data_IF_213328425720
#
_entry.id   IF_213328425720
#
_cell.length_a   1.000
_cell.length_b   1.000
_cell.length_c   1.000
_cell.angle_alpha   90.00
_cell.angle_beta   90.00
_cell.angle_gamma   90.00
#
_symmetry.space_group_name_H-M   'P 1'
#
loop_
_entity.id
_entity.type
_entity.pdbx_description
1 polymer ?
#
# COMPACT_ATOMS: atom_id res chain seq x y z
N UNK A 1 -1.96 -2.61 8.08
CA UNK A 1 -2.46 -3.50 9.22
C UNK A 1 -2.07 -5.08 9.44
N UNK A 2 -2.11 -5.75 10.83
CA UNK A 2 -1.44 -7.22 10.90
C UNK A 2 -2.14 -8.22 10.12
N UNK A 3 -1.64 -9.12 9.50
CA UNK A 3 -2.17 -10.14 8.53
C UNK A 3 -2.82 -11.03 9.41
N UNK A 4 -4.18 -11.62 9.06
CA UNK A 4 -5.11 -12.23 9.55
C UNK A 4 -5.47 -11.58 10.91
N UNK A 5 -5.53 -10.95 10.70
CA UNK A 5 -5.28 -10.63 12.57
C UNK A 5 -7.40 -9.72 12.72
N UNK A 6 -7.57 -10.55 13.92
CA UNK A 6 -9.12 -10.05 14.55
C UNK A 6 -9.02 -8.61 15.02
N UNK A 7 -9.58 -8.28 15.08
CA UNK A 7 -10.66 -6.86 15.69
C UNK A 7 -9.68 -6.82 17.07
N UNK A 8 -9.30 -7.11 18.08
CA UNK A 8 -8.46 -7.29 19.05
C UNK A 8 -7.25 -6.48 18.58
N UNK A 9 -6.17 -7.44 17.50
CA UNK A 9 -4.69 -6.89 17.28
C UNK A 9 -5.09 -6.08 16.27
N UNK A 10 -6.39 -4.98 15.13
CA UNK A 10 -6.39 -4.13 14.88
C UNK A 10 -6.65 -2.91 15.81
N UNK A 11 -6.97 -3.03 17.03
CA UNK A 11 -7.35 -2.20 18.18
C UNK A 11 -5.90 -2.05 18.51
N UNK A 12 -4.89 -2.72 18.67
CA UNK A 12 -3.65 -2.96 19.42
C UNK A 12 -2.40 -2.02 18.09
N UNK A 13 -2.76 -2.39 16.89
CA UNK A 13 -1.93 -1.64 15.92
C UNK A 13 -2.68 -0.35 16.38
N UNK A 14 -3.80 0.19 16.36
CA UNK A 14 -4.33 1.84 15.99
C UNK A 14 -3.78 2.49 17.41
N UNK A 15 -3.88 1.47 18.58
CA UNK A 15 -3.61 2.20 19.52
C UNK A 15 -1.75 2.06 19.82
N UNK A 16 -1.08 1.36 19.40
CA UNK A 16 0.76 1.29 19.67
C UNK A 16 1.01 2.54 18.50
N UNK A 17 0.15 2.72 17.28
CA UNK A 17 0.28 3.89 16.50
C UNK A 17 0.11 5.43 17.23
N UNK A 18 -0.99 5.40 18.00
CA UNK A 18 -1.34 6.65 18.85
C UNK A 18 -0.55 6.81 19.91
N UNK A 19 0.73 5.85 20.34
CA UNK A 19 1.51 6.06 21.36
C UNK A 19 0.79 5.68 22.52
N UNK A 20 -0.50 5.10 22.70
CA UNK A 20 -1.11 4.61 23.56
C UNK A 20 -0.92 3.12 24.19
N UNK A 21 -0.43 3.01 25.44
CA UNK A 21 -0.31 1.28 25.84
C UNK A 21 -1.30 0.74 25.61
N UNK A 22 -0.75 -0.54 24.78
CA UNK A 22 -1.30 -2.02 24.10
C UNK A 22 -1.52 -3.09 25.54
N UNK A 23 -1.19 -2.82 26.68
CA UNK A 23 -1.00 -3.54 27.89
C UNK A 23 -2.45 -3.38 28.53
N UNK A 24 -4.10 -3.95 28.09
CA UNK A 24 -5.24 -3.26 28.57
C UNK A 24 -6.02 -4.67 27.81
N UNK A 25 -7.16 -4.65 28.10
CA UNK A 25 -8.23 -5.47 27.52
C UNK A 25 -8.80 -4.65 26.47
N UNK A 26 -9.48 -5.70 25.64
CA UNK A 26 -10.44 -4.99 24.41
C UNK A 26 -11.28 -3.29 24.71
N UNK A 27 -11.71 -3.46 26.15
CA UNK A 27 -12.66 -2.63 26.00
C UNK A 27 -11.59 -0.91 26.80
N UNK A 28 -10.60 -1.42 27.78
CA UNK A 28 -9.94 -0.19 28.20
C UNK A 28 -8.92 0.30 27.05
N UNK A 29 -9.09 -0.63 26.30
CA UNK A 29 -7.67 0.15 24.97
C UNK A 29 -8.78 0.76 24.16
N UNK A 30 -9.82 0.46 23.21
CA UNK A 30 -10.90 0.99 22.76
C UNK A 30 -11.31 2.48 23.50
N UNK A 31 -11.35 2.43 24.48
CA UNK A 31 -11.78 3.81 25.71
C UNK A 31 -10.44 4.62 25.64
N UNK A 32 -9.40 4.15 25.90
CA UNK A 32 -8.09 5.34 25.78
C UNK A 32 -8.11 5.75 23.92
N UNK A 33 -8.48 4.64 22.55
CA UNK A 33 -7.95 5.25 21.91
C UNK A 33 -9.33 6.36 21.24
N UNK A 34 -10.64 5.88 21.57
CA UNK A 34 -11.79 7.10 21.55
C UNK A 34 -11.29 8.38 22.36
N UNK A 35 -10.57 8.48 23.49
CA UNK A 35 -10.37 10.04 24.18
C UNK A 35 -9.79 10.33 23.23
N UNK A 36 -8.31 9.39 22.88
CA UNK A 36 -7.32 10.13 22.01
C UNK A 36 -7.66 10.64 20.67
N UNK A 37 -8.24 10.13 20.03
CA UNK A 37 -8.85 10.30 18.94
C UNK A 37 -9.62 11.78 19.04
N UNK A 38 -9.79 12.29 18.21
CA UNK A 38 -10.92 14.00 17.73
C UNK A 38 -11.07 14.26 16.34
N UNK A 39 -12.04 15.50 16.20
CA UNK A 39 -12.11 15.92 14.89
C UNK A 39 -10.83 16.22 14.28
N UNK A 40 -9.58 17.01 14.61
CA UNK A 40 -8.52 17.12 14.87
C UNK A 40 -7.52 16.24 14.06
N UNK A 41 -7.39 14.97 14.45
CA UNK A 41 -6.75 13.56 13.84
C UNK A 41 -7.18 12.98 12.81
N UNK A 42 -6.32 12.48 12.09
CA UNK A 42 -6.48 11.15 10.55
C UNK A 42 -5.98 10.69 10.86
N UNK A 43 -7.00 9.09 10.77
CA UNK A 43 -6.51 7.98 10.54
C UNK A 43 -6.39 7.13 9.76
N UNK A 44 -5.34 7.09 9.37
CA UNK A 44 -4.97 6.15 7.75
C UNK A 44 -4.94 4.34 8.38
N UNK A 45 -5.41 3.78 7.86
CA UNK A 45 -5.35 2.33 7.39
C UNK A 45 -4.54 2.07 6.11
N UNK A 46 -3.70 1.30 6.58
CA UNK A 46 -3.11 0.73 5.15
C UNK A 46 -3.14 -0.71 4.95
N UNK A 47 -3.74 -0.97 3.78
CA UNK A 47 -3.92 -2.50 3.71
C UNK A 47 -4.85 -3.32 4.09
N UNK A 48 -5.88 -2.51 4.10
CA UNK A 48 -7.65 -3.25 4.92
C UNK A 48 -7.80 -4.22 4.18
N UNK A 49 -7.62 -4.40 2.98
CA UNK A 49 -8.21 -5.89 2.00
C UNK A 49 -7.42 -6.51 3.10
N UNK A 50 -6.54 -7.11 3.67
CA UNK A 50 -5.87 -7.93 4.30
C UNK A 50 -6.95 -8.72 5.40
N UNK A 51 -7.89 -7.71 5.94
CA UNK A 51 -8.82 -8.51 6.77
C UNK A 51 -9.70 -9.18 6.13
N UNK A 52 -9.92 -9.19 4.72
CA UNK A 52 -10.67 -10.00 4.13
C UNK A 52 -10.53 -11.09 3.17
N UNK A 53 -8.93 -11.24 3.74
CA UNK A 53 -7.91 -12.20 2.94
C UNK A 53 -8.25 -13.29 4.30
N UNK A 54 -8.39 -13.07 6.00
CA UNK A 54 -8.69 -14.10 6.82
C UNK A 54 -10.22 -15.31 6.60
N UNK A 55 -9.74 -16.14 6.74
CA UNK A 55 -11.51 -17.13 6.76
C UNK A 55 -12.53 -16.82 7.39
N UNK A 56 -12.36 -15.91 8.47
CA UNK A 56 -12.79 -15.21 9.44
C UNK A 56 -13.82 -14.37 8.99
N UNK A 57 -15.03 -14.45 8.20
CA UNK A 57 -15.68 -13.60 7.46
C UNK A 57 -16.46 -12.49 8.48
N UNK A 58 -16.92 -13.47 9.77
CA UNK A 58 -17.27 -12.20 10.77
C UNK A 58 -16.42 -11.30 11.57
N UNK A 59 -15.02 -12.05 11.44
CA UNK A 59 -14.45 -10.84 12.34
C UNK A 59 -14.02 -9.56 11.48
N UNK A 60 -14.32 -9.48 10.26
CA UNK A 60 -13.92 -8.30 8.78
C UNK A 60 -14.93 -7.77 9.34
N UNK A 61 -16.54 -7.54 9.47
CA UNK A 61 -17.49 -7.19 9.45
C UNK A 61 -17.58 -6.11 10.96
N UNK A 62 -16.96 -7.16 12.07
CA UNK A 62 -16.61 -6.37 13.26
C UNK A 62 -15.90 -5.55 13.28
N UNK A 63 -14.55 -5.70 12.40
CA UNK A 63 -13.73 -4.75 11.82
C UNK A 63 -13.90 -3.54 11.21
N UNK A 64 -15.23 -3.71 10.55
CA UNK A 64 -15.30 -2.26 9.98
C UNK A 64 -16.61 -1.57 10.69
N UNK A 65 -16.94 -2.42 11.31
CA UNK A 65 -17.87 -1.97 12.56
C UNK A 65 -17.56 -1.07 13.08
N UNK A 66 -16.09 -1.51 13.94
CA UNK A 66 -15.39 -1.05 15.34
C UNK A 66 -14.62 0.48 14.69
N UNK A 67 -14.34 0.34 13.18
CA UNK A 67 -13.70 1.50 12.62
C UNK A 67 -14.77 2.84 12.16
N UNK A 68 -15.92 1.96 11.80
CA UNK A 68 -17.51 3.26 11.85
C UNK A 68 -17.57 3.83 13.21
N UNK A 69 -17.59 2.55 13.89
CA UNK A 69 -18.37 3.31 15.42
C UNK A 69 -16.95 4.35 16.42
N UNK A 70 -15.76 3.92 15.47
CA UNK A 70 -14.71 5.01 16.22
C UNK A 70 -14.99 6.59 15.23
N UNK A 71 -14.61 6.02 14.05
CA UNK A 71 -15.20 7.49 13.27
C UNK A 71 -16.48 8.04 13.62
N UNK A 72 -17.63 7.43 14.12
CA UNK A 72 -18.92 8.30 14.65
C UNK A 72 -18.99 9.04 16.01
N UNK A 73 -17.88 8.39 16.68
CA UNK A 73 -17.55 8.50 18.27
C UNK A 73 -16.40 9.87 18.38
N UNK A 74 -15.83 10.13 17.56
CA UNK A 74 -14.78 10.59 17.64
C UNK A 74 -14.82 11.96 16.75
N UNK A 75 -15.28 11.89 15.11
CA UNK A 75 -15.44 12.29 14.32
C UNK A 75 -13.96 12.48 13.46
N UNK A 76 -13.42 11.55 13.99
CA UNK A 76 -11.86 11.95 13.16
C UNK A 76 -11.74 11.67 11.97
N UNK A 77 -10.93 12.45 10.91
CA UNK A 77 -10.40 11.65 9.71
C UNK A 77 -10.15 10.25 9.53
N UNK A 78 -10.68 9.95 8.73
CA UNK A 78 -10.71 8.43 8.42
C UNK A 78 -10.28 7.88 7.05
N UNK A 79 -8.95 7.68 6.97
CA UNK A 79 -8.64 6.84 5.50
C UNK A 79 -8.57 5.42 5.16
N UNK A 80 -9.52 4.81 4.42
CA UNK A 80 -9.24 3.09 4.13
C UNK A 80 -8.78 3.01 3.19
N UNK A 81 -7.21 2.34 2.92
CA UNK A 81 -6.27 2.21 2.07
C UNK A 81 -6.28 0.66 1.45
N UNK A 82 -6.73 0.53 0.21
CA UNK A 82 -6.18 -1.50 -0.05
C UNK A 82 -6.36 -1.52 -1.15
N UNK A 83 -6.52 -2.96 -1.86
CA UNK A 83 -5.98 -2.99 -3.25
C UNK A 83 -7.39 -3.77 -3.89
N UNK A 84 -7.31 -3.45 -5.33
CA UNK A 84 -8.85 -3.57 -5.72
C UNK A 84 -9.36 -4.69 -5.22
N UNK A 85 -9.19 -5.60 -4.74
CA UNK A 85 -10.08 -6.67 -4.09
C UNK A 85 -10.83 -6.03 -3.25
N UNK A 86 -10.76 -4.93 -2.00
CA UNK A 86 -11.30 -4.01 -1.52
C UNK A 86 -12.61 -3.41 -1.51
N UNK A 87 -12.16 -2.64 -2.86
CA UNK A 87 -13.06 -2.30 -3.66
C UNK A 87 -14.34 -3.41 -4.36
N UNK A 88 -13.84 -4.48 -4.34
CA UNK A 88 -14.66 -5.58 -5.02
C UNK A 88 -15.60 -5.87 -3.76
N UNK A 89 -15.09 -6.01 -2.91
CA UNK A 89 -15.56 -6.92 -1.98
C UNK A 89 -16.39 -5.41 -1.00
N UNK A 90 -16.27 -4.33 -1.16
CA UNK A 90 -17.09 -2.90 -0.66
C UNK A 90 -18.21 -3.02 -1.97
N UNK A 91 -18.16 -2.83 -3.06
CA UNK A 91 -19.28 -2.42 -3.92
C UNK A 91 -20.17 -4.34 -4.38
N UNK A 92 -19.97 -5.32 -4.51
CA UNK A 92 -20.30 -6.52 -4.74
C UNK A 92 -20.16 -7.91 -3.97
N UNK A 93 -19.51 -7.80 -2.65
CA UNK A 93 -18.93 -8.46 -1.91
C UNK A 93 -20.31 -9.22 -1.20
N UNK A 94 -19.91 -9.98 -0.48
CA UNK A 94 -20.84 -10.13 0.92
C UNK A 94 -21.61 -9.51 1.98
N UNK A 95 -20.81 -8.82 2.29
CA UNK A 95 -20.63 -7.64 2.83
C UNK A 95 -21.48 -6.24 2.37
N UNK A 96 -21.52 -6.00 1.30
CA UNK A 96 -22.23 -5.16 0.41
C UNK A 96 -23.08 -4.19 1.11
N UNK A 97 -23.93 -4.77 1.82
CA UNK A 97 -25.17 -4.19 2.48
C UNK A 97 -24.75 -3.48 4.13
N UNK A 98 -23.68 -4.44 4.65
CA UNK A 98 -23.06 -3.90 5.95
C UNK A 98 -22.59 -2.95 5.94
N UNK A 99 -21.64 -2.77 4.69
CA UNK A 99 -20.22 -2.19 4.04
C UNK A 99 -21.06 -0.71 3.58
N UNK A 100 -22.26 -1.06 3.12
CA UNK A 100 -22.89 0.34 2.58
C UNK A 100 -22.94 1.87 3.37
N UNK A 101 -23.77 1.39 4.59
CA UNK A 101 -23.31 2.49 5.72
C UNK A 101 -22.07 3.46 5.56
N UNK A 102 -20.95 2.51 5.74
CA UNK A 102 -19.68 2.97 5.50
C UNK A 102 -19.33 4.00 4.25
N UNK A 103 -19.30 3.19 3.25
CA UNK A 103 -20.03 4.31 1.96
C UNK A 103 -20.24 5.12 1.90
N UNK A 104 -21.59 5.27 2.23
CA UNK A 104 -22.88 6.63 1.78
C UNK A 104 -21.82 7.46 3.12
N UNK A 105 -20.94 7.06 3.86
CA UNK A 105 -19.71 8.30 4.81
C UNK A 105 -19.31 8.37 4.10
N UNK A 106 -18.18 7.73 3.40
CA UNK A 106 -17.47 8.04 2.42
C UNK A 106 -17.39 9.23 1.47
N UNK A 107 -17.13 10.26 2.25
CA UNK A 107 -17.11 11.60 1.01
C UNK A 107 -16.19 11.07 -0.16
N UNK A 108 -15.62 10.77 0.02
CA UNK A 108 -14.68 10.61 -1.32
C UNK A 108 -14.17 9.01 -1.46
N UNK A 109 -14.43 8.56 -2.74
CA UNK A 109 -13.27 7.14 -3.28
C UNK A 109 -12.81 7.90 -4.64
N UNK A 110 -10.99 7.79 -3.52
CA UNK A 110 -10.23 7.78 -4.82
C UNK A 110 -10.07 6.32 -5.50
N UNK A 111 -10.12 6.20 -6.63
CA UNK A 111 -9.34 4.80 -7.23
C UNK A 111 -8.09 5.40 -8.05
N UNK A 112 -6.64 4.79 -7.54
CA UNK A 112 -5.15 4.86 -8.33
C UNK A 112 -5.73 4.40 -9.62
N UNK A 113 -4.74 4.59 -10.47
CA UNK A 113 -4.64 3.96 -11.61
C UNK A 113 -3.62 2.45 -11.88
N UNK A 114 -3.69 1.51 -12.05
CA UNK A 114 -3.25 0.28 -11.77
C UNK A 114 -1.88 0.65 -12.35
N UNK A 115 -1.66 1.32 -13.43
CA UNK A 115 -0.56 1.43 -13.98
C UNK A 115 0.27 2.78 -13.95
N UNK A 116 1.55 3.09 -13.69
CA UNK A 116 1.74 4.02 -13.83
C UNK A 116 1.99 5.22 -14.62
N UNK A 117 1.40 6.14 -14.89
CA UNK A 117 1.34 7.14 -16.21
C UNK A 117 2.94 7.55 -16.70
N UNK A 118 2.82 7.67 -17.96
CA UNK A 118 4.11 7.83 -18.51
C UNK A 118 5.20 8.81 -18.48
N UNK A 119 4.43 10.24 -17.91
CA UNK A 119 4.52 11.51 -16.65
C UNK A 119 5.36 10.92 -15.61
N UNK A 120 4.97 9.74 -14.90
CA UNK A 120 5.01 9.74 -13.69
C UNK A 120 6.62 8.76 -14.11
N UNK A 121 6.42 7.89 -14.67
CA UNK A 121 7.87 7.36 -15.38
C UNK A 121 8.88 8.57 -15.57
N UNK A 122 8.43 9.45 -16.20
CA UNK A 122 9.66 10.10 -16.84
C UNK A 122 10.43 11.01 -15.58
N UNK A 123 8.98 11.16 -14.29
CA UNK A 123 9.40 11.73 -13.29
C UNK A 123 11.23 10.96 -12.62
N UNK A 124 11.07 10.25 -12.61
CA UNK A 124 11.68 9.29 -12.08
C UNK A 124 13.40 9.07 -12.56
N UNK A 125 13.16 8.67 -14.38
CA UNK A 125 14.20 8.95 -14.65
C UNK A 125 14.81 10.24 -14.76
N UNK A 126 14.00 11.08 -14.38
CA UNK A 126 14.82 12.58 -14.82
C UNK A 126 15.21 12.80 -13.33
N UNK A 127 14.97 12.25 -12.40
CA UNK A 127 15.53 12.48 -11.05
C UNK A 127 17.05 11.58 -10.98
N UNK A 128 17.52 11.03 -11.90
CA UNK A 128 18.39 10.03 -12.20
C UNK A 128 19.36 11.20 -13.07
N UNK A 129 19.18 12.14 -13.43
CA UNK A 129 19.83 12.95 -14.76
C UNK A 129 19.43 12.29 -16.12
N UNK A 130 18.90 11.24 -16.05
CA UNK A 130 18.59 10.20 -17.43
C UNK A 130 17.94 11.15 -18.25
N UNK A 131 18.13 11.11 -19.78
CA UNK A 131 17.40 11.69 -20.61
C UNK A 131 16.22 10.48 -21.17
N UNK A 132 15.18 10.54 -21.94
CA UNK A 132 14.18 9.69 -22.45
C UNK A 132 14.85 8.13 -22.80
N UNK A 133 14.53 7.21 -22.18
CA UNK A 133 15.44 5.88 -22.27
C UNK A 133 14.93 5.71 -24.16
N UNK A 134 16.27 4.49 -24.54
CA UNK A 134 16.72 4.56 -25.69
C UNK A 134 17.34 3.14 -26.40
N UNK A 135 17.16 2.64 -27.21
CA UNK A 135 17.29 0.82 -27.58
C UNK A 135 16.73 0.35 -26.48
N UNK A 136 17.32 -0.58 -26.19
CA UNK A 136 16.45 -1.68 -25.02
C UNK A 136 16.10 -1.16 -24.11
N UNK A 137 16.37 -0.10 -23.42
CA UNK A 137 16.07 0.59 -21.86
C UNK A 137 14.81 0.95 -22.25
N UNK A 138 13.96 1.29 -23.63
CA UNK A 138 12.58 1.26 -23.71
C UNK A 138 11.50 0.27 -23.60
N UNK A 139 12.46 -0.96 -24.15
CA UNK A 139 11.63 -1.86 -23.79
C UNK A 139 11.05 -2.45 -22.04
N UNK A 140 12.69 -2.61 -21.70
CA UNK A 140 12.91 -2.85 -20.10
C UNK A 140 11.94 -2.07 -19.51
N UNK A 141 11.74 -0.28 -19.84
CA UNK A 141 11.22 0.13 -18.37
C UNK A 141 9.82 -0.09 -19.02
N UNK A 142 9.30 -0.12 -19.95
CA UNK A 142 7.74 -0.78 -20.41
C UNK A 142 7.71 -1.84 -19.45
N UNK A 143 8.17 -2.98 -19.37
CA UNK A 143 7.83 -4.39 -18.92
C UNK A 143 7.91 -4.30 -17.58
N UNK A 144 8.92 -3.30 -16.74
CA UNK A 144 9.42 -3.31 -15.49
C UNK A 144 7.95 -2.46 -15.12
N UNK A 145 7.87 -1.45 -15.48
CA UNK A 145 6.54 -0.79 -14.94
C UNK A 145 5.20 -1.28 -15.37
N UNK A 146 4.61 -1.75 -16.40
CA UNK A 146 3.60 -3.01 -16.58
C UNK A 146 3.51 -4.15 -15.74
N UNK A 147 4.49 -4.96 -15.53
CA UNK A 147 4.40 -6.13 -14.17
C UNK A 147 4.73 -6.17 -13.11
N UNK A 148 5.73 -5.14 -12.60
CA UNK A 148 5.84 -5.47 -11.82
C UNK A 148 5.77 -3.60 -10.76
N UNK A 149 5.27 -2.51 -11.26
CA UNK A 149 4.51 -1.19 -10.98
C UNK A 149 6.03 -0.76 -10.56
N UNK A 150 5.99 0.81 -10.62
CA UNK A 150 6.82 1.55 -9.90
C UNK A 150 8.00 1.14 -8.60
N UNK A 151 7.57 0.44 -8.17
CA UNK A 151 8.19 0.13 -6.77
C UNK A 151 9.45 -0.54 -7.29
N UNK A 152 9.32 -1.66 -8.29
CA UNK A 152 10.20 -2.32 -8.58
C UNK A 152 11.32 -1.96 -10.32
N UNK A 153 10.61 -1.07 -10.32
CA UNK A 153 11.65 0.14 -11.59
C UNK A 153 12.24 0.86 -10.29
N UNK A 154 11.60 1.54 -9.39
CA UNK A 154 12.76 2.15 -8.54
C UNK A 154 14.07 1.70 -8.11
N UNK A 155 13.47 0.51 -7.74
CA UNK A 155 14.48 -0.36 -7.28
C UNK A 155 15.93 -0.88 -8.00
N UNK A 156 15.59 -0.80 -9.26
CA UNK A 156 16.24 -0.77 -10.55
C UNK A 156 16.85 0.04 -10.94
N UNK A 157 16.44 1.44 -10.69
CA UNK A 157 17.48 2.35 -11.17
C UNK A 157 18.14 3.19 -10.25
N UNK A 158 17.48 2.64 -8.69
CA UNK A 158 18.70 2.88 -7.41
C UNK A 158 20.32 1.78 -7.69
N UNK A 159 19.81 0.78 -7.88
CA UNK A 159 21.02 -0.06 -8.22
C UNK A 159 21.84 -0.04 -9.28
N UNK A 160 20.84 0.16 -10.61
CA UNK A 160 21.82 0.90 -11.56
C UNK A 160 22.91 1.88 -11.46
N UNK A 161 22.46 3.30 -10.62
CA UNK A 161 23.07 3.71 -10.05
C UNK A 161 24.29 3.71 -8.91
N UNK A 162 23.99 3.06 -7.83
CA UNK A 162 25.09 2.31 -7.12
C UNK A 162 26.29 1.64 -8.44
N UNK A 163 25.88 0.77 -9.28
CA UNK A 163 26.26 0.16 -9.77
C UNK A 163 27.39 1.32 -11.05
N UNK A 164 27.08 2.34 -11.27
CA UNK A 164 27.30 3.76 -11.97
C UNK A 164 28.64 4.32 -11.26
N UNK A 165 28.16 4.40 -9.85
CA UNK A 165 29.59 4.84 -8.76
C UNK A 165 30.52 4.08 -8.61
N UNK A 166 30.28 2.82 -8.52
CA UNK A 166 31.39 1.60 -7.66
C UNK A 166 32.34 1.99 -9.19
N UNK A 167 31.51 1.76 -10.37
CA UNK A 167 32.67 2.06 -11.51
C UNK A 167 33.52 3.40 -11.66
N UNK A 168 32.48 4.42 -10.95
CA UNK A 168 33.26 5.95 -11.10
C UNK A 168 32.71 6.35 -12.46
N UNK A 169 31.51 5.57 -13.29
CA UNK A 169 31.02 6.05 -14.27
C UNK A 169 29.81 7.16 -14.01
N UNK A 170 29.55 7.89 -14.84
CA UNK A 170 28.01 8.80 -15.36
C UNK A 170 26.94 7.83 -15.19
N UNK A 171 26.24 7.98 -14.25
CA UNK A 171 24.46 7.12 -14.42
C UNK A 171 24.19 7.29 -16.07
N UNK A 172 24.09 5.80 -16.79
CA UNK A 172 23.39 5.85 -17.67
C UNK A 172 22.42 4.81 -18.18
N UNK A 173 21.43 4.50 -19.27
CA UNK A 173 20.87 3.49 -19.30
C UNK A 173 21.47 2.42 -19.58
N UNK A 174 22.62 1.96 -20.21
CA UNK A 174 23.25 0.95 -19.83
C UNK A 174 24.05 0.12 -18.81
N UNK A 175 23.38 0.68 -17.68
CA UNK A 175 23.86 0.57 -16.42
C UNK A 175 22.33 -0.18 -15.68
N UNK A 176 21.03 0.76 -16.34
CA UNK A 176 19.80 -0.27 -15.89
C UNK A 176 19.70 -1.42 -16.76
N UNK A 177 19.88 -1.75 -18.14
CA UNK A 177 19.41 -2.43 -18.94
C UNK A 177 20.44 -3.82 -18.62
N UNK A 178 22.07 -3.46 -18.18
CA UNK A 178 22.65 -4.65 -16.93
C UNK A 178 22.33 -4.95 -15.88
N UNK A 179 21.31 -4.22 -14.88
CA UNK A 179 20.86 -4.39 -13.81
C UNK A 179 19.72 -5.16 -14.39
N UNK A 180 18.89 -5.07 -15.01
CA UNK A 180 17.68 -5.51 -15.04
C UNK A 180 18.02 -6.91 -15.34
N UNK A 181 18.92 -7.05 -17.02
CA UNK A 181 18.92 -7.93 -17.37
C UNK A 181 19.66 -8.73 -16.17
N UNK A 182 20.70 -8.88 -15.51
CA UNK A 182 21.00 -9.96 -14.88
C UNK A 182 19.82 -10.23 -13.83
N UNK A 183 18.90 -9.34 -13.36
CA UNK A 183 17.81 -9.87 -12.47
C UNK A 183 16.78 -10.85 -13.39
N UNK A 184 16.59 -10.64 -14.45
CA UNK A 184 15.99 -11.69 -15.25
C UNK A 184 16.61 -13.27 -15.21
N UNK A 185 18.02 -12.90 -15.37
CA UNK A 185 18.47 -14.63 -15.31
C UNK A 185 18.91 -15.17 -14.36
N UNK A 186 18.87 -14.55 -13.27
CA UNK A 186 18.76 -14.60 -11.79
C UNK A 186 17.27 -15.84 -11.37
N UNK A 187 16.36 -15.11 -11.89
CA UNK A 187 14.94 -15.52 -11.68
C UNK A 187 14.06 -17.00 -12.89
N UNK A 188 15.65 -17.32 -14.12
CA UNK A 188 14.94 -18.17 -15.00
C UNK A 188 16.04 -19.44 -14.22
N UNK A 189 16.84 -19.49 -13.22
CA UNK A 189 17.12 -20.53 -13.24
C UNK A 189 16.67 -21.33 -11.84
N UNK A 190 16.39 -22.82 -12.09
CA UNK A 190 15.39 -23.48 -11.43
C UNK A 190 15.91 -23.34 -10.41
N UNK A 191 15.09 -23.29 -9.38
CA UNK A 191 15.46 -23.51 -7.57
C UNK A 191 15.70 -24.98 -7.67
N UNK A 192 16.81 -25.70 -7.16
CA UNK A 192 17.41 -26.84 -6.89
C UNK A 192 16.57 -27.26 -5.61
#
# INVERSE_FOLDING_TARGET
MPASAGVQSMMRAIAEACHISSRACFENLRNRVLRYLDDTKLLILDEVHEAFVSYQKQATVKCMSVLRQLQEQTQCGLVLCGANVFRSQIKRGEFAQSLKQLRKRGIWELQLENAPSPSGVALIYRHHKLGKPSGEAVALVKSSTGEHGLGKFTKFMIRAAQVATSRRERFQWKHFVEVVGASTLMCEMPKR
#
